data_IF_891664905771
#
_entry.id   IF_891664905771
#
_cell.length_a   1.000
_cell.length_b   1.000
_cell.length_c   1.000
_cell.angle_alpha   90.00
_cell.angle_beta   90.00
_cell.angle_gamma   90.00
#
_symmetry.space_group_name_H-M   'P 1'
#
loop_
_entity.id
_entity.type
_entity.pdbx_description
1 polymer ?
#
# COMPACT_ATOMS: atom_id res chain seq x y z
N UNK A 1 -4.71 11.52 22.39
CA UNK A 1 -2.95 11.17 22.11
C UNK A 1 -3.22 10.03 21.12
N UNK A 2 -3.79 8.83 21.56
CA UNK A 2 -3.96 8.01 20.57
C UNK A 2 -4.11 8.36 18.71
N UNK A 3 -5.48 8.85 18.92
CA UNK A 3 -6.20 9.20 17.65
C UNK A 3 -4.83 10.08 16.77
N UNK A 4 -3.98 11.06 17.43
CA UNK A 4 -3.00 11.77 16.84
C UNK A 4 -2.07 10.82 16.58
N UNK A 5 -1.40 9.58 17.17
CA UNK A 5 -0.51 8.97 16.53
C UNK A 5 -1.43 7.50 15.34
N UNK A 6 -2.02 7.13 15.78
CA UNK A 6 -3.04 6.72 14.77
C UNK A 6 -3.18 7.45 13.50
N UNK A 7 -3.48 8.64 13.63
CA UNK A 7 -3.53 9.40 12.36
C UNK A 7 -1.99 9.66 11.48
N UNK A 8 -1.32 10.10 12.14
CA UNK A 8 -0.02 10.14 11.85
C UNK A 8 0.90 9.27 11.26
N UNK A 9 0.04 7.96 12.03
CA UNK A 9 0.52 6.72 11.18
C UNK A 9 0.44 6.38 10.00
N UNK A 10 -0.90 6.47 9.74
CA UNK A 10 -1.44 5.97 8.63
C UNK A 10 -1.56 7.42 7.95
N UNK A 11 -0.97 8.67 7.61
CA UNK A 11 -0.31 9.34 6.78
C UNK A 11 1.16 8.64 6.38
N UNK A 12 1.69 8.29 7.43
CA UNK A 12 3.08 8.01 7.02
C UNK A 12 3.32 6.77 6.80
N UNK A 13 2.37 5.91 6.79
CA UNK A 13 2.27 4.30 6.11
C UNK A 13 2.12 4.48 4.43
N UNK A 14 0.57 5.78 4.29
CA UNK A 14 0.25 6.33 3.10
C UNK A 14 1.45 6.92 1.90
N UNK A 15 2.71 7.45 2.57
CA UNK A 15 3.41 7.73 1.97
C UNK A 15 4.38 6.88 1.79
N UNK A 16 4.69 5.92 2.36
CA UNK A 16 5.52 4.33 2.16
C UNK A 16 5.25 3.72 0.28
N UNK A 17 4.00 4.20 -0.05
CA UNK A 17 3.30 3.53 -0.97
C UNK A 17 4.14 4.40 -2.38
N UNK A 18 4.76 5.77 -2.00
CA UNK A 18 5.32 6.67 -3.29
C UNK A 18 6.49 6.21 -3.16
N UNK A 19 7.35 4.83 -2.24
CA UNK A 19 8.61 4.72 -2.24
C UNK A 19 8.74 3.48 -2.64
N UNK A 20 7.39 2.77 -2.92
CA UNK A 20 7.21 1.61 -3.60
C UNK A 20 7.04 2.24 -5.44
N UNK A 21 6.30 3.26 -5.54
CA UNK A 21 6.39 3.89 -6.74
C UNK A 21 7.52 4.05 -7.20
N UNK A 22 8.84 4.63 -6.58
CA UNK A 22 9.52 5.23 -7.06
C UNK A 22 10.70 3.56 -7.59
N UNK A 23 10.15 2.79 -6.87
CA UNK A 23 10.53 1.57 -6.94
C UNK A 23 10.56 0.42 -8.22
N UNK A 24 8.91 0.69 -8.66
CA UNK A 24 8.47 -0.03 -10.07
C UNK A 24 8.96 1.26 -10.85
N UNK A 25 9.25 2.27 -10.63
CA UNK A 25 10.22 3.07 -12.13
C UNK A 25 11.71 2.52 -11.88
N UNK A 26 12.25 1.96 -11.37
CA UNK A 26 13.37 1.90 -11.03
C UNK A 26 14.10 2.87 -10.91
N UNK A 27 13.75 3.75 -10.23
CA UNK A 27 14.35 5.33 -9.58
C UNK A 27 15.40 4.76 -8.76
N UNK A 28 14.96 3.71 -7.33
CA UNK A 28 15.88 3.09 -6.83
C UNK A 28 15.66 2.04 -6.51
N UNK A 29 16.58 1.31 -5.51
CA UNK A 29 16.14 0.10 -4.86
C UNK A 29 15.58 0.12 -3.09
N UNK A 30 14.54 -0.26 -2.97
CA UNK A 30 13.91 -0.30 -1.89
C UNK A 30 14.75 -1.51 -0.95
N UNK A 31 15.22 -2.44 -1.26
CA UNK A 31 16.04 -3.88 -1.28
C UNK A 31 17.01 -4.19 -2.18
N UNK A 32 18.42 -4.33 -1.96
CA UNK A 32 18.96 -5.11 -2.78
C UNK A 32 18.92 -6.00 -3.58
N UNK A 33 18.11 -6.07 -4.93
CA UNK A 33 17.60 -7.00 -5.82
C UNK A 33 16.13 -6.83 -5.89
N UNK A 34 15.67 -6.51 -5.48
CA UNK A 34 14.22 -6.12 -5.11
C UNK A 34 13.81 -6.01 -6.48
N UNK A 35 13.00 -6.89 -7.47
CA UNK A 35 12.44 -6.45 -8.46
C UNK A 35 10.76 -6.22 -8.58
N UNK A 36 10.11 -6.35 -7.80
CA UNK A 36 8.54 -5.87 -7.49
C UNK A 36 8.51 -4.31 -8.55
N UNK A 37 7.47 -4.77 -8.97
CA UNK A 37 6.39 -5.47 -8.73
C UNK A 37 6.05 -6.44 -10.35
N UNK A 38 7.59 -6.40 -11.00
CA UNK A 38 7.81 -7.52 -12.27
C UNK A 38 7.71 -9.08 -12.30
N UNK A 39 6.96 -9.05 -13.18
CA UNK A 39 7.01 -11.44 -12.85
C UNK A 39 5.23 -11.50 -11.95
N UNK A 40 5.06 -10.39 -11.87
CA UNK A 40 3.63 -10.27 -11.33
C UNK A 40 2.74 -11.61 -11.74
N UNK A 41 2.24 -12.58 -10.98
CA UNK A 41 1.47 -13.58 -11.33
C UNK A 41 0.19 -13.40 -12.03
N UNK A 42 -0.67 -12.24 -11.85
CA UNK A 42 -1.78 -11.73 -12.99
C UNK A 42 -1.36 -11.05 -13.40
N UNK A 43 -0.70 -9.84 -14.10
CA UNK A 43 -0.89 -9.31 -14.79
C UNK A 43 0.58 -9.50 -15.64
N UNK A 44 1.90 -9.58 -15.24
CA UNK A 44 2.96 -9.27 -15.98
C UNK A 44 3.08 -10.27 -17.24
N UNK A 45 1.90 -11.75 -17.03
CA UNK A 45 1.97 -12.14 -18.46
C UNK A 45 0.87 -11.50 -19.66
N UNK A 46 -0.06 -10.78 -19.21
CA UNK A 46 -0.62 -10.20 -20.24
C UNK A 46 -0.40 -8.85 -20.70
N UNK A 47 0.09 -8.37 -19.75
CA UNK A 47 0.17 -6.74 -20.41
C UNK A 47 1.76 -6.51 -19.65
N UNK A 48 3.06 -7.32 -19.84
CA UNK A 48 4.36 -7.32 -19.89
C UNK A 48 5.19 -6.66 -18.41
N UNK A 49 6.20 -6.90 -18.31
CA UNK A 49 6.36 -5.76 -17.12
C UNK A 49 6.18 -4.61 -16.75
N UNK A 50 6.61 -3.78 -18.45
CA UNK A 50 6.39 -2.38 -18.11
C UNK A 50 5.17 -2.00 -18.17
N UNK A 51 4.37 -2.44 -18.61
CA UNK A 51 2.27 -2.68 -18.21
C UNK A 51 2.25 -2.74 -16.70
N UNK A 52 2.30 -3.87 -15.90
CA UNK A 52 2.89 -3.96 -14.62
C UNK A 52 3.32 -3.01 -13.78
N UNK A 53 4.66 -2.61 -14.37
CA UNK A 53 5.21 -1.78 -13.43
C UNK A 53 3.90 0.08 -13.13
N UNK A 54 3.23 -0.02 -14.93
CA UNK A 54 2.72 1.42 -15.07
C UNK A 54 1.66 1.60 -13.70
N UNK A 55 0.75 0.35 -13.96
CA UNK A 55 -0.33 -0.18 -13.64
C UNK A 55 -0.43 0.18 -11.93
N UNK A 56 0.63 -0.88 -11.42
CA UNK A 56 0.97 -0.84 -10.29
C UNK A 56 1.35 0.53 -9.35
N UNK A 57 2.24 1.20 -9.88
CA UNK A 57 2.75 2.35 -9.67
C UNK A 57 1.49 3.92 -9.83
N UNK A 58 0.53 3.84 -10.94
CA UNK A 58 -0.49 4.71 -10.59
C UNK A 58 -1.53 4.23 -9.21
N UNK A 59 -1.79 2.65 -9.27
CA UNK A 59 -2.68 1.95 -8.33
C UNK A 59 -1.66 2.37 -6.71
N UNK A 60 -0.57 2.93 -6.64
CA UNK A 60 0.13 2.97 -5.60
C UNK A 60 0.11 4.52 -5.17
N UNK A 61 0.16 5.15 -5.86
CA UNK A 61 -0.27 7.05 -6.03
C UNK A 61 -1.75 7.31 -5.66
N UNK A 62 -2.84 6.39 -6.38
CA UNK A 62 -4.11 6.28 -5.63
C UNK A 62 -4.51 5.55 -3.81
N UNK A 63 -3.86 4.15 -3.60
CA UNK A 63 -3.62 4.58 -2.65
C UNK A 63 -2.67 5.61 -1.26
N UNK A 64 -1.65 5.94 -2.03
CA UNK A 64 -1.34 6.62 -1.13
C UNK A 64 -2.20 8.25 -0.64
N UNK A 65 -2.99 8.55 -1.98
CA UNK A 65 -4.07 9.42 -1.23
C UNK A 65 -4.88 9.14 -0.53
N UNK A 66 -5.12 7.19 -0.82
CA UNK A 66 -6.92 7.20 0.71
C UNK A 66 -5.99 7.33 1.88
N UNK A 67 -4.73 6.70 1.78
CA UNK A 67 -4.16 6.85 3.41
C UNK A 67 -4.03 8.34 3.83
N UNK A 68 -3.56 9.02 2.90
CA UNK A 68 -3.19 10.17 3.44
C UNK A 68 -4.59 11.40 3.77
N UNK A 69 -5.54 11.41 3.19
CA UNK A 69 -6.71 11.85 3.27
C UNK A 69 -7.48 11.14 4.25
N UNK A 70 -7.56 9.30 4.45
CA UNK A 70 -8.24 9.14 5.31
C UNK A 70 -7.84 9.69 7.31
N UNK A 71 -5.94 9.19 6.77
CA UNK A 71 -5.33 9.93 7.85
C UNK A 71 -5.47 11.40 8.49
N UNK A 72 -5.46 12.11 7.44
CA UNK A 72 -5.61 13.71 8.41
C UNK A 72 -7.55 14.07 8.36
N UNK A 73 -8.21 13.03 7.76
CA UNK A 73 -9.99 12.82 8.24
C UNK A 73 -9.96 12.30 9.85
N UNK A 74 -9.46 11.41 9.93
CA UNK A 74 -9.32 10.76 11.11
C UNK A 74 -8.72 11.95 12.35
N UNK A 75 -7.59 12.83 11.64
CA UNK A 75 -6.87 13.87 12.69
C UNK A 75 -8.01 14.98 13.09
N UNK A 76 -8.55 15.44 11.64
CA UNK A 76 -9.59 16.50 11.97
C UNK A 76 -10.89 15.85 12.28
N UNK A 77 -11.50 14.70 13.09
CA UNK A 77 -12.13 14.28 13.41
C UNK A 77 -13.70 13.86 12.92
N UNK A 78 -13.07 13.79 11.42
CA UNK A 78 -14.21 13.42 10.44
C UNK A 78 -14.92 12.17 10.91
N UNK A 79 -16.07 11.67 10.73
CA UNK A 79 -16.55 11.18 10.48
C UNK A 79 -16.11 9.47 9.60
N UNK A 80 -16.27 9.96 8.62
CA UNK A 80 -15.63 9.60 6.96
C UNK A 80 -14.49 8.71 6.66
N UNK A 81 -13.00 9.48 7.72
CA UNK A 81 -12.10 9.01 7.98
C UNK A 81 -11.87 7.60 7.97
N UNK A 82 -12.67 6.69 8.56
CA UNK A 82 -12.70 5.32 8.96
C UNK A 82 -13.05 4.58 8.04
N UNK A 83 -13.82 4.78 7.40
CA UNK A 83 -14.54 3.74 6.12
C UNK A 83 -13.73 4.01 5.01
N UNK A 84 -13.00 5.43 4.38
CA UNK A 84 -12.11 5.62 3.97
C UNK A 84 -10.47 4.79 4.10
N UNK A 85 -10.30 4.85 5.64
CA UNK A 85 -9.56 3.96 5.37
C UNK A 85 -9.52 2.49 5.65
N UNK A 86 -10.37 1.82 5.85
CA UNK A 86 -10.84 0.57 5.42
C UNK A 86 -10.85 0.04 4.19
N UNK A 87 -11.46 1.72 3.09
CA UNK A 87 -11.31 1.16 1.65
C UNK A 87 -9.67 1.09 1.22
N UNK A 88 -8.86 1.63 1.50
CA UNK A 88 -7.42 1.86 0.95
C UNK A 88 -6.80 1.35 1.51
N UNK A 89 -6.79 0.38 2.69
CA UNK A 89 -6.22 -0.70 3.22
C UNK A 89 -6.78 -1.96 2.38
N UNK A 90 -8.01 -1.93 1.81
CA UNK A 90 -8.52 -3.35 1.19
C UNK A 90 -7.96 -3.17 0.03
N UNK A 91 -7.79 -2.03 -0.67
CA UNK A 91 -7.64 -1.77 -1.82
C UNK A 91 -5.75 -1.94 -1.91
N UNK A 92 -5.33 -1.19 -1.18
CA UNK A 92 -3.59 -1.87 -0.85
C UNK A 92 -3.48 -2.92 -0.51
N UNK A 93 -4.10 -3.55 -0.55
CA UNK A 93 -3.33 -5.07 0.27
C UNK A 93 -3.99 -5.87 -1.05
N UNK A 94 -5.15 -5.74 -2.01
CA UNK A 94 -5.09 -6.11 -3.09
C UNK A 94 -4.50 -6.07 -4.45
N UNK A 95 -3.82 -4.99 -4.36
CA UNK A 95 -2.81 -4.61 -4.83
C UNK A 95 -1.31 -5.22 -4.81
N UNK A 96 -1.39 -5.10 -3.53
CA UNK A 96 0.48 -6.13 -3.09
C UNK A 96 0.28 -8.19 -3.75
N UNK A 97 -1.29 -8.30 -3.41
CA UNK A 97 -1.04 -10.03 -3.56
C UNK A 97 -1.50 -10.00 -4.95
N UNK A 98 -1.96 -9.11 -5.86
CA UNK A 98 -2.03 -9.23 -7.27
C UNK A 98 -0.71 -8.81 -7.97
N UNK A 99 -0.20 -8.23 -7.52
CA UNK A 99 1.52 -7.39 -8.09
C UNK A 99 2.52 -8.60 -7.62
N UNK A 100 2.15 -9.47 -6.41
CA UNK A 100 3.12 -10.48 -5.97
C UNK A 100 3.65 -11.38 -7.60
N UNK A 101 4.80 -11.85 -7.07
CA UNK A 101 5.20 -12.97 -8.31
C UNK A 101 4.53 -14.46 -8.30
N UNK A 102 3.80 -14.86 -7.73
CA UNK A 102 3.11 -15.92 -7.25
C UNK A 102 4.18 -16.79 -6.00
N UNK A 103 5.44 -16.63 -5.83
CA UNK A 103 6.62 -17.32 -5.10
C UNK A 103 6.38 -17.34 -3.58
N UNK A 104 6.44 -18.26 -3.07
CA UNK A 104 6.44 -17.82 -1.47
C UNK A 104 8.19 -17.51 -0.92
N UNK A 105 8.97 -16.65 -1.49
CA UNK A 105 10.24 -16.34 -1.23
C UNK A 105 10.55 -14.64 -1.43
N UNK A 106 11.16 -14.17 -0.34
CA UNK A 106 11.09 -12.91 0.06
C UNK A 106 9.98 -12.33 -0.02
N UNK A 107 9.26 -12.64 0.83
CA UNK A 107 7.48 -11.69 0.73
C UNK A 107 7.57 -10.67 1.29
N UNK A 108 8.63 -10.13 2.33
CA UNK A 108 8.69 -8.75 2.77
C UNK A 108 8.99 -7.90 1.41
N UNK A 109 9.84 -8.66 0.62
CA UNK A 109 9.95 -7.76 -0.81
C UNK A 109 8.78 -7.39 -1.98
N UNK A 110 7.70 -8.14 -1.43
CA UNK A 110 6.38 -8.54 -2.73
C UNK A 110 4.99 -8.09 -1.84
N UNK A 111 5.54 -6.93 -0.47
CA UNK A 111 4.42 -6.16 -0.10
C UNK A 111 3.80 -7.40 0.73
N UNK A 112 3.82 -8.05 1.60
CA UNK A 112 3.44 -9.03 2.68
C UNK A 112 3.46 -8.27 3.85
N UNK A 113 4.49 -7.44 4.60
CA UNK A 113 4.53 -6.62 5.80
C UNK A 113 3.56 -5.55 5.46
N UNK A 114 3.54 -4.90 4.25
CA UNK A 114 2.44 -3.71 3.79
C UNK A 114 0.75 -4.66 4.16
N UNK A 115 0.59 -5.62 3.37
CA UNK A 115 -0.67 -6.05 3.87
C UNK A 115 -0.92 -6.63 5.34
N UNK A 116 -0.09 -7.04 6.09
CA UNK A 116 0.38 -7.23 7.74
C UNK A 116 -0.54 -5.82 8.36
N UNK A 117 0.60 -4.84 7.78
CA UNK A 117 0.15 -3.33 8.27
C UNK A 117 -0.89 -2.92 8.12
N UNK A 118 -1.59 -3.47 7.02
CA UNK A 118 -3.42 -2.65 6.27
C UNK A 118 -4.75 -3.65 7.69
N UNK A 119 -4.19 -4.78 7.70
CA UNK A 119 -4.94 -5.92 8.52
C UNK A 119 -5.19 -5.20 9.94
N UNK A 120 -3.69 -4.76 10.62
CA UNK A 120 -3.36 -4.17 11.61
C UNK A 120 -4.50 -2.50 11.57
N UNK A 121 -4.26 -1.50 10.79
CA UNK A 121 -4.64 -0.65 11.12
C UNK A 121 -6.46 -0.93 10.79
N UNK A 122 -7.43 -1.70 9.67
CA UNK A 122 -8.14 -2.33 10.02
C UNK A 122 -8.94 -2.72 11.21
N UNK A 123 -7.81 -3.34 12.17
CA UNK A 123 -8.70 -4.08 13.24
C UNK A 123 -8.53 -2.65 14.44
N UNK A 124 -7.66 -1.92 14.33
CA UNK A 124 -7.04 -0.73 15.38
C UNK A 124 -8.47 0.33 15.13
N UNK A 125 -9.00 1.00 13.67
CA UNK A 125 -9.73 2.03 13.66
C UNK A 125 -11.44 1.03 13.84
N UNK A 126 -11.54 0.19 14.09
CA UNK A 126 -13.10 -0.79 14.30
C UNK A 126 -12.90 -0.66 15.82
N UNK A 127 -11.76 -0.64 16.61
CA UNK A 127 -11.35 -0.93 17.85
C UNK A 127 -11.26 -0.07 18.79
N UNK A 128 -10.69 1.26 18.29
CA UNK A 128 -9.89 2.34 19.29
C UNK A 128 -10.05 3.62 18.56
N UNK A 129 -11.04 4.11 17.27
CA UNK A 129 -11.42 4.59 16.54
C UNK A 129 -12.67 5.36 16.52
#
# INVERSE_FOLDING_TARGET
MEKVLIGIFIVLHGLVHLLYFGQSWKMFELQPGMTWPEGSWAFSRLIGNDGTRLLASLALVVAAIGFVVAGIAILAGQAWGSPLLIVAALFSSALYLLMWNGKMVQLDNQGAIGIIINLALIFVVQVVL
#
